data_IF_722579260885
#
_entry.id   IF_722579260885
#
_cell.length_a   1.000
_cell.length_b   1.000
_cell.length_c   1.000
_cell.angle_alpha   90.00
_cell.angle_beta   90.00
_cell.angle_gamma   90.00
#
_symmetry.space_group_name_H-M   'P 1'
#
loop_
_entity.id
_entity.type
_entity.pdbx_description
1 polymer ?
#
# COMPACT_ATOMS: atom_id res chain seq x y z
N UNK A 1 19.09 9.59 22.12
CA UNK A 1 18.05 9.55 21.20
C UNK A 1 16.79 8.87 21.74
N UNK A 2 15.82 9.50 20.92
CA UNK A 2 14.42 9.11 21.85
C UNK A 2 14.40 7.29 21.06
N UNK A 3 13.69 6.55 21.46
CA UNK A 3 13.10 5.39 21.14
C UNK A 3 12.42 5.01 19.78
N UNK A 4 12.29 4.59 18.89
CA UNK A 4 11.17 4.33 18.16
C UNK A 4 9.88 3.61 19.02
N UNK A 5 10.39 3.07 19.71
CA UNK A 5 8.84 2.80 20.33
C UNK A 5 8.23 4.03 20.95
N UNK A 6 8.71 4.57 21.95
CA UNK A 6 8.04 5.83 22.64
C UNK A 6 7.47 6.79 21.62
N UNK A 7 7.85 6.55 20.25
CA UNK A 7 7.52 7.67 19.83
C UNK A 7 6.20 7.07 18.73
N UNK A 8 6.47 5.85 18.33
CA UNK A 8 4.70 5.21 18.11
C UNK A 8 3.97 5.19 18.80
N UNK A 9 4.14 5.11 20.38
CA UNK A 9 3.10 5.20 21.65
C UNK A 9 2.86 6.78 21.26
N UNK A 10 3.51 7.62 21.51
CA UNK A 10 3.31 9.20 21.40
C UNK A 10 2.31 9.32 20.52
N UNK A 11 2.58 8.55 18.67
CA UNK A 11 1.63 8.67 17.73
C UNK A 11 0.06 8.29 17.81
N UNK A 12 0.05 7.10 18.36
CA UNK A 12 -1.08 6.03 18.66
C UNK A 12 -1.66 6.71 19.93
N UNK A 13 -1.24 6.72 21.29
CA UNK A 13 -1.63 7.68 22.24
C UNK A 13 -2.90 9.29 21.70
N UNK A 14 -1.97 10.09 20.48
CA UNK A 14 -2.41 11.17 19.77
C UNK A 14 -3.88 10.83 19.20
N UNK A 15 -3.71 9.56 18.35
CA UNK A 15 -4.71 9.48 17.48
C UNK A 15 -5.81 9.19 18.26
N UNK A 16 -5.67 8.41 19.25
CA UNK A 16 -6.64 7.91 20.27
C UNK A 16 -7.00 8.78 21.58
N UNK A 17 -6.56 10.02 21.86
CA UNK A 17 -7.59 10.84 22.27
C UNK A 17 -7.75 11.89 21.05
N UNK A 18 -8.21 11.55 19.98
CA UNK A 18 -9.05 12.12 19.01
C UNK A 18 -10.17 11.73 18.13
N UNK A 19 -9.80 10.28 18.87
CA UNK A 19 -11.00 9.14 18.54
C UNK A 19 -10.81 8.03 19.18
N UNK A 20 -12.08 7.51 19.51
CA UNK A 20 -12.72 6.33 20.10
C UNK A 20 -12.71 5.20 19.41
N UNK A 21 -12.33 5.24 17.47
CA UNK A 21 -12.69 4.16 16.94
C UNK A 21 -11.17 3.15 17.24
N UNK A 22 -11.73 1.84 17.27
CA UNK A 22 -10.29 0.63 17.79
C UNK A 22 -10.44 0.02 16.24
N UNK A 23 -9.77 0.30 15.32
CA UNK A 23 -9.43 -0.38 13.70
C UNK A 23 -8.80 -1.82 13.90
N UNK A 24 -9.57 -2.29 13.38
CA UNK A 24 -9.23 -3.90 13.29
C UNK A 24 -7.90 -4.20 11.60
N UNK A 25 -8.58 -3.20 10.76
CA UNK A 25 -8.05 -3.04 9.52
C UNK A 25 -7.76 -2.07 9.35
N UNK A 26 -6.42 -1.91 8.62
CA UNK A 26 -5.68 -0.65 7.80
C UNK A 26 -6.08 -0.74 6.04
N UNK A 27 -5.81 0.86 5.80
CA UNK A 27 -6.00 0.96 4.32
C UNK A 27 -4.96 1.58 3.90
N UNK A 28 -3.90 1.69 2.98
CA UNK A 28 -3.35 2.40 2.65
C UNK A 28 -3.36 2.52 1.08
N UNK A 29 -4.24 3.83 1.10
CA UNK A 29 -4.98 3.79 -0.27
C UNK A 29 -3.50 4.35 -1.37
N UNK A 30 -3.26 3.89 -2.92
CA UNK A 30 -2.68 4.57 -3.28
C UNK A 30 -3.16 5.77 -3.99
N UNK A 31 -2.36 5.92 -5.17
CA UNK A 31 -2.68 6.86 -6.07
C UNK A 31 -4.40 6.77 -6.94
N UNK A 32 -5.24 8.10 -7.07
CA UNK A 32 -6.23 8.08 -7.00
C UNK A 32 -7.20 7.47 -6.19
N UNK A 33 -7.01 6.45 -5.43
CA UNK A 33 -7.89 5.56 -4.31
C UNK A 33 -8.47 6.28 -3.25
N UNK A 34 -7.19 7.56 -2.90
CA UNK A 34 -7.81 8.14 -1.70
C UNK A 34 -9.10 8.59 -1.49
N UNK A 35 -10.21 8.79 -2.45
CA UNK A 35 -11.62 9.13 -2.54
C UNK A 35 -12.46 7.87 -1.60
N UNK A 36 -11.77 6.75 -1.36
CA UNK A 36 -12.46 5.61 -0.30
C UNK A 36 -12.47 6.39 0.69
N UNK A 37 -11.44 7.19 1.50
CA UNK A 37 -11.74 7.30 2.73
C UNK A 37 -13.01 8.39 2.87
N UNK A 38 -13.08 9.21 1.44
CA UNK A 38 -14.57 9.68 2.10
C UNK A 38 -15.52 8.70 2.14
N UNK A 39 -15.55 7.47 2.00
CA UNK A 39 -16.93 6.55 2.01
C UNK A 39 -16.91 6.17 3.64
N UNK A 40 -16.11 6.59 4.05
CA UNK A 40 -15.85 6.10 5.60
C UNK A 40 -16.79 6.60 6.50
N UNK A 41 -17.82 5.53 7.18
CA UNK A 41 -18.67 6.49 8.01
C UNK A 41 -18.57 6.97 9.40
N UNK A 42 -18.82 8.01 9.89
CA UNK A 42 -18.46 8.57 11.27
C UNK A 42 -17.23 9.04 10.99
N UNK A 43 -17.03 9.67 9.96
CA UNK A 43 -14.84 9.56 10.01
C UNK A 43 -14.64 10.28 10.72
N UNK A 44 -13.62 10.28 11.70
CA UNK A 44 -12.66 11.09 12.46
C UNK A 44 -11.14 11.66 11.38
N UNK A 45 -11.12 12.65 10.42
CA UNK A 45 -9.99 13.06 9.61
C UNK A 45 -8.99 13.67 10.53
N UNK A 46 -7.61 13.58 10.63
CA UNK A 46 -6.36 13.93 11.30
C UNK A 46 -5.29 13.85 10.32
N UNK A 47 -5.12 15.32 10.28
CA UNK A 47 -3.61 15.91 8.95
C UNK A 47 -2.38 15.43 9.87
N UNK A 48 -1.67 14.51 8.49
CA UNK A 48 -0.71 14.11 9.01
C UNK A 48 0.42 14.80 9.81
N UNK A 49 0.63 16.05 9.48
CA UNK A 49 0.90 17.17 10.01
C UNK A 49 0.85 17.18 11.76
N UNK A 50 -0.66 16.85 11.97
CA UNK A 50 -1.14 17.06 13.38
C UNK A 50 -0.36 16.08 13.88
N UNK A 51 -0.26 14.56 13.98
CA UNK A 51 0.13 13.52 14.84
C UNK A 51 1.83 13.64 14.96
N UNK A 52 2.36 13.17 15.71
CA UNK A 52 3.55 13.35 16.53
C UNK A 52 4.27 12.28 15.62
N UNK A 53 5.66 12.70 14.91
CA UNK A 53 6.34 12.08 14.03
C UNK A 53 5.48 11.33 12.84
N UNK A 54 5.24 11.94 12.73
CA UNK A 54 4.22 11.35 11.05
C UNK A 54 5.49 12.53 10.23
N UNK A 55 5.68 11.82 8.64
CA UNK A 55 6.49 12.51 7.94
C UNK A 55 5.15 13.44 7.38
N UNK A 56 5.10 14.43 6.12
CA UNK A 56 4.17 15.21 5.95
C UNK A 56 4.39 14.73 4.03
N UNK A 57 2.81 14.41 3.67
CA UNK A 57 3.08 13.54 1.86
C UNK A 57 3.12 15.39 1.13
N UNK A 58 3.89 15.43 0.19
CA UNK A 58 4.66 16.27 -0.87
C UNK A 58 4.18 16.12 -2.00
N UNK A 59 2.95 14.77 -1.91
CA UNK A 59 2.66 14.24 -3.51
C UNK A 59 1.52 15.03 -3.73
N UNK A 60 1.07 15.83 -4.74
CA UNK A 60 -0.38 15.69 -5.50
C UNK A 60 -1.12 15.15 -5.42
N UNK A 61 -2.36 15.69 -5.22
CA UNK A 61 -3.33 14.59 -5.15
C UNK A 61 -3.74 13.49 -3.86
N UNK A 62 -2.27 13.72 -2.90
CA UNK A 62 -2.44 13.28 -1.91
C UNK A 62 -3.12 14.13 -0.20
N UNK A 63 -4.05 13.83 0.12
CA UNK A 63 -4.97 14.77 1.19
C UNK A 63 -3.80 14.90 2.30
N UNK A 64 -3.16 13.85 2.55
CA UNK A 64 -2.42 13.98 3.79
C UNK A 64 -3.32 13.15 4.89
N UNK A 65 -3.84 12.88 5.73
CA UNK A 65 -4.68 12.46 6.56
C UNK A 65 -5.04 11.16 6.82
N UNK A 66 -4.85 10.74 7.54
CA UNK A 66 -5.45 9.67 8.71
C UNK A 66 -7.05 9.93 8.85
N UNK A 67 -8.20 8.74 8.61
CA UNK A 67 -9.08 8.76 8.53
C UNK A 67 -9.90 7.58 9.04
N UNK A 68 -10.23 7.75 10.50
CA UNK A 68 -10.86 6.94 11.20
C UNK A 68 -12.30 6.49 11.03
N UNK A 69 -12.91 5.28 11.59
CA UNK A 69 -14.74 5.02 11.41
C UNK A 69 -14.75 3.73 10.89
N UNK A 70 -15.98 3.45 10.41
CA UNK A 70 -16.60 2.28 10.05
C UNK A 70 -16.25 2.45 8.47
N UNK A 71 -16.32 1.45 7.81
CA UNK A 71 -16.53 0.88 6.25
C UNK A 71 -16.76 -1.03 5.74
N UNK A 72 -17.99 -0.77 5.46
CA UNK A 72 -18.54 -2.07 5.13
C UNK A 72 -18.82 -2.67 6.32
N UNK A 73 -19.45 -2.24 7.76
CA UNK A 73 -19.08 -2.41 9.29
C UNK A 73 -18.13 -2.84 9.79
N UNK A 74 -16.90 -2.64 8.99
CA UNK A 74 -15.88 -2.70 10.23
C UNK A 74 -15.03 -1.72 10.52
N UNK A 75 -14.69 -1.80 11.80
CA UNK A 75 -13.77 -0.42 12.19
C UNK A 75 -12.18 -0.30 11.13
N UNK A 76 -11.99 0.74 10.38
CA UNK A 76 -10.76 0.90 9.72
C UNK A 76 -9.92 2.18 9.97
N UNK A 77 -8.92 2.41 9.88
CA UNK A 77 -7.82 3.52 9.90
C UNK A 77 -7.23 3.28 8.09
N UNK A 78 -7.44 4.56 7.73
CA UNK A 78 -7.54 4.64 6.07
C UNK A 78 -5.77 5.38 6.24
N UNK A 79 -4.74 5.69 5.74
CA UNK A 79 -3.98 6.42 5.09
C UNK A 79 -5.10 6.94 3.84
N UNK A 80 -5.12 8.42 3.48
CA UNK A 80 -5.65 9.20 2.93
C UNK A 80 -4.68 10.23 2.03
N UNK A 81 -3.74 8.84 1.07
CA UNK A 81 -2.68 9.20 0.87
C UNK A 81 -1.24 8.68 1.53
N UNK A 82 -0.14 8.09 0.75
CA UNK A 82 0.70 7.54 0.98
C UNK A 82 2.47 8.39 1.22
N UNK A 83 3.44 7.77 2.01
CA UNK A 83 4.68 8.00 1.64
C UNK A 83 5.37 7.64 0.69
N UNK A 84 6.47 8.56 -0.10
CA UNK A 84 7.29 7.36 -1.17
C UNK A 84 8.98 7.85 -0.63
N UNK A 85 9.49 6.49 -1.04
CA UNK A 85 10.90 7.16 -0.77
C UNK A 85 11.84 7.93 -1.94
N UNK A 86 10.82 8.45 -2.69
CA UNK A 86 11.56 9.36 -3.34
C UNK A 86 11.14 10.57 -2.84
N UNK A 87 10.06 10.65 -2.39
CA UNK A 87 9.97 12.27 -1.48
C UNK A 87 11.72 12.80 -0.63
N UNK A 88 12.15 11.24 -0.25
CA UNK A 88 13.53 12.14 0.32
C UNK A 88 13.21 11.79 1.92
N UNK A 89 12.61 10.80 2.19
CA UNK A 89 12.15 10.10 3.44
C UNK A 89 12.71 8.82 3.68
N UNK A 90 13.45 8.16 4.33
CA UNK A 90 13.52 7.08 5.26
C UNK A 90 12.79 5.94 4.40
N UNK A 91 13.31 4.35 4.27
CA UNK A 91 12.39 3.50 4.60
C UNK A 91 11.79 3.11 5.76
N UNK A 92 12.28 3.60 7.07
CA UNK A 92 12.03 4.06 8.27
C UNK A 92 10.82 4.75 8.52
N UNK A 93 11.03 6.07 7.90
CA UNK A 93 10.05 7.05 8.01
C UNK A 93 8.48 6.79 7.37
N UNK A 94 8.54 6.55 6.03
CA UNK A 94 7.74 6.10 4.79
C UNK A 94 6.84 5.07 5.80
N UNK A 95 7.25 4.14 6.27
CA UNK A 95 6.86 2.98 7.10
C UNK A 95 6.29 2.85 8.49
N UNK A 96 6.47 4.29 9.17
CA UNK A 96 6.33 4.42 10.03
C UNK A 96 4.71 4.51 10.57
N UNK A 97 3.58 4.96 9.66
CA UNK A 97 2.26 4.56 10.37
C UNK A 97 1.88 3.35 10.12
N UNK A 98 2.62 2.13 9.89
CA UNK A 98 2.32 1.02 9.84
C UNK A 98 2.28 0.60 11.12
N UNK A 99 3.50 1.05 11.61
CA UNK A 99 3.66 0.87 13.09
C UNK A 99 2.35 1.76 14.02
N UNK A 100 2.57 2.31 14.02
CA UNK A 100 1.47 3.59 14.74
C UNK A 100 -0.19 2.44 14.21
N UNK A 101 -0.43 1.96 12.80
CA UNK A 101 -1.50 1.56 12.97
C UNK A 101 -1.25 0.28 13.83
N UNK A 102 -0.24 -0.90 13.82
CA UNK A 102 -0.15 -1.69 14.67
C UNK A 102 -0.38 -1.76 16.49
N UNK A 103 -0.21 -0.34 16.58
CA UNK A 103 -0.13 0.43 18.76
C UNK A 103 -1.73 0.31 18.37
N UNK A 104 -2.42 0.87 17.40
CA UNK A 104 -4.11 1.19 17.43
C UNK A 104 -4.59 0.08 17.80
N UNK A 105 -4.46 -1.18 16.85
CA UNK A 105 -5.13 -2.53 17.26
C UNK A 105 -5.11 -2.84 15.76
N UNK A 106 -4.86 -2.44 14.66
CA UNK A 106 -4.73 -3.44 13.34
C UNK A 106 -3.87 -4.96 13.76
N UNK A 107 -4.62 -5.39 13.00
CA UNK A 107 -4.35 -6.95 12.39
C UNK A 107 -4.39 -6.76 11.13
N UNK A 108 -4.81 -6.43 10.14
CA UNK A 108 -4.98 -6.66 8.53
C UNK A 108 -5.16 -5.63 8.02
N UNK A 109 -3.98 -5.43 7.00
CA UNK A 109 -3.93 -4.06 6.08
C UNK A 109 -4.09 -4.54 4.87
N UNK A 110 -5.18 -3.71 3.80
CA UNK A 110 -5.45 -3.54 2.63
C UNK A 110 -4.12 -2.27 1.93
N UNK A 111 -3.12 -3.05 1.20
CA UNK A 111 -2.18 -1.97 0.12
C UNK A 111 -2.98 -1.84 -0.82
N UNK A 112 -3.16 -0.75 -1.64
CA UNK A 112 -3.38 -0.50 -2.87
C UNK A 112 -2.13 0.52 -4.08
N UNK A 113 -2.25 0.06 -4.81
CA UNK A 113 -1.01 1.20 -5.53
C UNK A 113 -1.69 0.83 -7.14
N UNK A 114 -1.28 2.39 -8.06
CA UNK A 114 -0.92 1.97 -9.30
C UNK A 114 0.50 1.44 -9.64
N UNK A 115 0.22 1.02 -10.83
CA UNK A 115 2.00 -0.22 -10.88
C UNK A 115 1.86 0.16 -12.32
N UNK A 116 2.88 -0.03 -13.17
CA UNK A 116 3.67 -0.31 -14.78
C UNK A 116 3.30 -1.67 -14.74
N UNK A 117 2.70 -1.97 -15.63
CA UNK A 117 2.61 -3.54 -16.18
C UNK A 117 3.62 -3.78 -16.80
N UNK A 118 4.70 -4.71 -16.44
CA UNK A 118 5.45 -5.27 -17.10
C UNK A 118 5.44 -6.75 -18.04
N UNK A 119 4.49 -7.64 -17.25
CA UNK A 119 3.62 -8.95 -18.11
C UNK A 119 3.07 -8.41 -18.90
N UNK A 120 3.47 -8.84 -20.63
CA UNK A 120 3.01 -9.08 -21.37
C UNK A 120 1.69 -9.19 -21.81
N UNK A 121 1.15 -9.87 -20.85
CA UNK A 121 -0.17 -10.67 -21.04
C UNK A 121 -1.41 -9.62 -19.91
N UNK A 122 -0.92 -8.62 -19.68
CA UNK A 122 -1.42 -7.39 -18.80
C UNK A 122 -1.88 -6.34 -19.83
N UNK A 123 -3.22 -5.64 -18.99
CA UNK A 123 -3.04 -4.37 -20.04
C UNK A 123 -3.79 -3.10 -19.04
N UNK A 124 -3.65 -1.80 -19.32
CA UNK A 124 -3.70 -0.58 -18.96
C UNK A 124 -5.39 -0.77 -17.97
N UNK A 125 -5.92 -0.78 -17.12
CA UNK A 125 -7.16 -1.45 -16.26
C UNK A 125 -7.05 -2.44 -15.89
N UNK A 126 -6.66 -3.32 -15.96
CA UNK A 126 -6.49 -4.64 -15.63
C UNK A 126 -5.50 -4.65 -13.42
N UNK A 127 -6.86 -5.11 -12.51
CA UNK A 127 -6.74 -5.27 -11.81
C UNK A 127 -5.65 -6.33 -10.93
N UNK A 128 -4.68 -6.46 -10.30
CA UNK A 128 -3.49 -7.42 -9.99
C UNK A 128 -3.59 -7.70 -8.61
N UNK A 129 -3.88 -9.05 -7.76
CA UNK A 129 -3.94 -9.18 -6.53
C UNK A 129 -2.23 -9.33 -6.79
N UNK A 130 -1.47 -8.89 -5.83
CA UNK A 130 -0.17 -8.81 -5.19
C UNK A 130 -0.13 -10.31 -4.33
N UNK A 131 0.59 -11.74 -5.21
CA UNK A 131 0.95 -12.63 -4.51
C UNK A 131 2.51 -12.57 -3.90
N UNK A 132 3.64 -11.86 -4.57
CA UNK A 132 4.82 -11.74 -3.83
C UNK A 132 5.39 -10.33 -4.24
N UNK A 133 6.83 -10.07 -3.84
CA UNK A 133 7.52 -8.63 -4.05
C UNK A 133 8.63 -8.82 -4.48
N UNK A 134 9.55 -8.01 -5.21
CA UNK A 134 10.55 -8.19 -5.38
C UNK A 134 11.38 -6.88 -5.30
N UNK A 135 12.14 -6.37 -4.29
CA UNK A 135 12.43 -4.92 -3.36
C UNK A 135 13.98 -4.95 -4.29
N UNK A 136 13.83 -4.06 -5.17
CA UNK A 136 15.19 -3.69 -5.94
C UNK A 136 15.57 -2.09 -5.91
N UNK A 137 15.22 -1.58 -5.07
CA UNK A 137 15.17 -0.56 -3.95
C UNK A 137 17.04 -0.27 -3.38
N UNK A 138 17.55 -1.20 -3.33
CA UNK A 138 18.91 -1.31 -2.47
C UNK A 138 18.71 -1.27 -1.16
N UNK A 139 17.73 -0.58 -0.16
CA UNK A 139 17.48 -0.49 0.65
C UNK A 139 16.02 -1.25 1.41
N UNK A 140 16.19 -1.33 3.15
CA UNK A 140 14.80 -2.15 3.51
C UNK A 140 14.61 -1.34 4.52
N UNK A 141 13.28 -1.57 5.80
CA UNK A 141 13.13 -0.74 6.24
C UNK A 141 13.56 -0.96 7.87
N UNK A 142 14.07 -2.48 7.87
CA UNK A 142 14.58 -3.00 8.88
C UNK A 142 16.21 -2.47 8.71
N UNK A 143 16.82 -2.55 8.26
CA UNK A 143 17.80 -1.98 8.35
C UNK A 143 18.48 -1.23 9.43
N UNK A 144 18.69 -1.78 10.82
CA UNK A 144 19.26 -0.99 11.39
C UNK A 144 19.33 -1.91 13.09
N UNK A 145 19.46 -1.17 14.22
CA UNK A 145 19.06 -1.79 15.50
C UNK A 145 17.51 -2.27 15.57
N UNK A 146 17.52 -3.73 15.59
CA UNK A 146 16.16 -3.81 16.11
C UNK A 146 15.66 -3.77 17.50
N UNK A 147 14.55 -3.83 17.50
CA UNK A 147 13.42 -3.59 18.94
C UNK A 147 12.76 -4.99 18.96
N UNK A 148 12.81 -5.74 19.70
CA UNK A 148 11.77 -6.68 19.95
C UNK A 148 10.97 -7.01 20.43
N UNK A 149 10.34 -5.50 21.05
CA UNK A 149 8.91 -5.14 20.86
C UNK A 149 7.92 -5.05 19.60
N UNK A 150 8.91 -4.91 18.80
CA UNK A 150 8.07 -4.06 17.18
C UNK A 150 8.23 -5.79 16.25
N UNK A 151 8.94 -6.32 17.25
CA UNK A 151 9.09 -7.87 15.87
C UNK A 151 10.55 -8.59 15.71
N UNK A 152 10.77 -9.46 15.03
CA UNK A 152 11.55 -10.32 15.36
C UNK A 152 12.78 -9.82 14.40
N UNK A 153 14.25 -9.75 14.49
CA UNK A 153 14.94 -9.53 13.99
C UNK A 153 14.88 -9.88 12.46
N UNK A 154 14.83 -10.89 12.24
CA UNK A 154 14.76 -11.46 10.85
C UNK A 154 13.42 -12.34 10.60
N UNK A 155 12.80 -11.69 10.06
CA UNK A 155 11.11 -12.07 10.04
C UNK A 155 11.11 -12.99 8.47
N UNK A 156 9.96 -13.84 8.39
CA UNK A 156 10.00 -14.62 7.32
C UNK A 156 9.04 -14.01 6.41
N UNK A 157 9.47 -13.98 5.53
CA UNK A 157 9.01 -13.01 4.14
C UNK A 157 8.13 -14.22 3.24
N UNK A 158 8.00 -15.60 3.33
CA UNK A 158 7.79 -16.36 2.65
C UNK A 158 5.96 -16.26 2.59
N UNK A 159 5.66 -15.28 3.31
CA UNK A 159 4.05 -15.73 3.31
C UNK A 159 3.69 -13.50 3.53
N UNK A 160 4.19 -13.07 2.94
CA UNK A 160 4.67 -11.60 3.40
C UNK A 160 2.91 -11.28 2.54
N UNK A 161 2.65 -11.74 1.72
CA UNK A 161 1.18 -11.66 1.23
C UNK A 161 0.17 -12.44 2.00
N UNK A 162 -0.78 -12.50 2.97
CA UNK A 162 -1.77 -13.84 3.79
C UNK A 162 -1.97 -14.62 2.70
N UNK A 163 -1.72 -15.99 2.31
CA UNK A 163 -2.47 -16.80 1.70
C UNK A 163 -3.77 -16.69 1.80
N UNK A 164 -4.42 -16.87 3.05
CA UNK A 164 -5.71 -16.83 3.08
C UNK A 164 -6.87 -16.23 3.06
N UNK A 165 -6.08 -15.01 2.47
CA UNK A 165 -6.80 -13.75 1.88
C UNK A 165 -6.63 -13.84 0.12
N UNK A 166 -5.50 -14.84 -0.22
CA UNK A 166 -5.83 -14.90 -2.17
C UNK A 166 -7.16 -15.32 -2.63
N UNK A 167 -7.67 -16.97 -1.66
CA UNK A 167 -9.06 -17.15 -2.32
C UNK A 167 -10.33 -16.12 -1.85
N UNK A 168 -9.97 -15.44 -1.10
CA UNK A 168 -11.22 -14.50 -0.02
C UNK A 168 -10.73 -13.30 -1.24
N UNK A 169 -10.13 -12.50 -1.79
CA UNK A 169 -10.23 -11.54 -2.88
C UNK A 169 -10.63 -11.83 -4.31
N UNK A 170 -10.12 -13.52 -4.55
CA UNK A 170 -10.57 -13.79 -5.94
C UNK A 170 -12.32 -14.52 -5.99
N UNK A 171 -12.48 -14.68 -4.75
CA UNK A 171 -14.20 -14.87 -4.64
C UNK A 171 -15.26 -13.03 -5.11
N UNK A 172 -14.38 -11.99 -4.24
CA UNK A 172 -15.00 -11.11 -4.23
C UNK A 172 -14.80 -10.59 -5.75
N UNK A 173 -13.71 -10.55 -5.96
CA UNK A 173 -13.49 -10.17 -7.26
C UNK A 173 -14.70 -10.75 -8.49
N UNK A 174 -14.85 -12.00 -8.46
CA UNK A 174 -15.76 -12.92 -9.28
C UNK A 174 -17.53 -12.49 -9.03
N UNK A 175 -17.81 -12.50 -7.94
CA UNK A 175 -18.63 -11.33 -7.08
C UNK A 175 -19.43 -10.23 -8.17
N UNK A 176 -18.30 -9.63 -8.47
CA UNK A 176 -18.44 -8.60 -9.01
C UNK A 176 -18.27 -8.53 -10.84
N UNK A 177 -17.39 -9.87 -10.97
CA UNK A 177 -17.46 -9.95 -12.64
C UNK A 177 -16.31 -8.78 -12.94
N UNK A 178 -15.17 -9.08 -11.93
CA UNK A 178 -13.80 -8.27 -12.19
C UNK A 178 -13.02 -9.64 -12.59
N UNK A 179 -12.55 -8.95 -13.79
CA UNK A 179 -11.14 -9.82 -14.22
C UNK A 179 -9.86 -9.67 -13.71
N UNK A 180 -9.25 -10.53 -12.31
CA UNK A 180 -8.27 -10.20 -11.68
C UNK A 180 -7.57 -11.17 -12.04
N UNK A 181 -6.14 -10.18 -12.50
CA UNK A 181 -4.72 -10.52 -12.53
C UNK A 181 -4.34 -11.35 -11.32
N UNK A 182 -3.14 -12.28 -11.31
CA UNK A 182 -2.29 -12.17 -10.22
C UNK A 182 -0.86 -12.30 -10.58
N UNK A 183 0.24 -11.86 -10.10
CA UNK A 183 1.58 -11.63 -10.31
C UNK A 183 2.52 -10.67 -9.03
N UNK A 184 3.58 -10.65 -9.28
CA UNK A 184 4.54 -10.42 -8.43
C UNK A 184 5.19 -8.58 -8.86
N UNK A 185 5.01 -8.11 -7.83
CA UNK A 185 5.49 -6.66 -7.65
C UNK A 185 6.70 -6.23 -7.69
N UNK A 186 7.25 -5.58 -8.54
CA UNK A 186 9.13 -5.24 -8.20
C UNK A 186 9.15 -3.77 -7.49
N UNK A 187 9.89 -3.80 -6.88
CA UNK A 187 9.66 -2.29 -5.78
C UNK A 187 10.78 -1.57 -6.34
N UNK A 188 10.83 -0.55 -7.31
CA UNK A 188 11.69 0.55 -7.65
C UNK A 188 12.19 1.63 -6.59
N UNK A 189 13.06 2.37 -6.54
CA UNK A 189 13.00 3.81 -5.36
C UNK A 189 12.20 5.01 -6.18
N UNK A 190 12.36 5.20 -7.46
CA UNK A 190 11.81 6.15 -8.19
C UNK A 190 13.10 7.61 -7.60
N UNK A 191 12.77 8.72 -8.23
CA UNK A 191 11.55 9.20 -8.61
C UNK A 191 11.15 8.78 -10.43
N UNK A 192 12.37 8.73 -11.01
CA UNK A 192 12.12 8.08 -12.58
C UNK A 192 11.45 7.01 -12.56
N UNK A 193 10.55 6.84 -13.52
CA UNK A 193 10.43 5.81 -14.65
C UNK A 193 11.48 4.80 -14.63
N UNK A 194 11.03 3.41 -14.29
CA UNK A 194 12.50 2.48 -15.21
C UNK A 194 12.88 2.58 -16.58
N UNK A 195 14.02 2.13 -16.86
CA UNK A 195 14.16 2.47 -18.25
C UNK A 195 13.43 0.94 -18.99
N UNK A 196 13.51 0.51 -20.17
CA UNK A 196 13.79 -0.47 -20.93
C UNK A 196 14.24 -1.81 -20.64
N UNK A 197 15.73 -1.37 -20.05
CA UNK A 197 16.65 -2.63 -19.76
C UNK A 197 16.03 -2.69 -18.31
N UNK A 198 15.70 -1.60 -17.02
CA UNK A 198 15.38 -2.06 -15.83
C UNK A 198 14.00 -3.11 -15.81
N UNK A 199 13.22 -2.69 -16.92
CA UNK A 199 11.97 -3.30 -17.23
C UNK A 199 12.29 -4.60 -17.47
N UNK A 200 12.55 -5.05 -18.42
CA UNK A 200 13.35 -6.28 -19.06
C UNK A 200 14.33 -7.01 -17.58
N UNK A 201 14.83 -6.51 -17.13
CA UNK A 201 15.39 -7.23 -15.45
C UNK A 201 14.26 -7.63 -14.87
N UNK A 202 13.81 -6.54 -14.31
CA UNK A 202 12.45 -7.11 -13.52
C UNK A 202 12.02 -8.61 -13.78
N UNK A 203 11.47 -8.06 -15.29
CA UNK A 203 10.59 -9.27 -16.42
C UNK A 203 11.28 -10.90 -15.83
N UNK A 204 13.34 -10.62 -16.11
CA UNK A 204 13.80 -12.01 -16.18
C UNK A 204 13.76 -12.61 -14.74
N UNK A 205 13.23 -11.35 -13.46
CA UNK A 205 13.34 -11.98 -12.11
C UNK A 205 12.26 -12.63 -11.85
N UNK A 206 10.62 -12.24 -12.86
CA UNK A 206 9.54 -12.87 -12.43
C UNK A 206 8.72 -11.25 -12.04
N UNK A 207 8.91 -10.30 -12.23
CA UNK A 207 7.85 -9.53 -12.16
C UNK A 207 6.91 -9.44 -12.67
N UNK A 208 5.97 -8.94 -12.81
CA UNK A 208 4.40 -8.70 -13.21
C UNK A 208 4.11 -7.76 -13.49
N UNK A 209 4.53 -6.95 -12.72
CA UNK A 209 4.26 -5.11 -12.59
C UNK A 209 5.30 -4.72 -12.02
N UNK A 210 5.86 -3.33 -12.27
CA UNK A 210 6.79 -2.44 -11.35
C UNK A 210 5.87 -1.18 -10.75
N UNK A 211 6.96 -0.49 -9.89
CA UNK A 211 6.40 0.73 -9.25
C UNK A 211 7.26 1.33 -8.03
N UNK A 212 7.10 2.43 -7.08
CA UNK A 212 7.36 3.08 -6.64
C UNK A 212 7.40 3.08 -4.95
N UNK A 213 6.12 2.07 -4.60
CA UNK A 213 5.76 1.80 -3.08
C UNK A 213 5.65 0.49 -2.54
N UNK A 214 4.64 0.12 -1.66
CA UNK A 214 3.57 -1.15 -1.34
C UNK A 214 5.09 -2.02 -0.16
N UNK A 215 6.25 -2.32 -1.11
CA UNK A 215 6.74 -3.52 -0.61
C UNK A 215 7.20 -2.93 0.93
N UNK A 216 7.89 -2.08 1.31
CA UNK A 216 8.32 -1.50 2.29
C UNK A 216 7.26 -1.44 3.08
N UNK A 217 6.01 -1.22 3.38
CA UNK A 217 4.86 -1.12 4.35
C UNK A 217 4.54 -2.43 4.17
N UNK A 218 4.60 -3.56 3.17
CA UNK A 218 4.44 -4.86 3.73
C UNK A 218 5.22 -5.75 4.22
N UNK A 219 6.92 -5.13 4.01
CA UNK A 219 8.21 -5.86 4.99
C UNK A 219 7.70 -5.41 6.47
N UNK A 220 7.59 -4.20 6.54
CA UNK A 220 7.23 -3.61 7.81
C UNK A 220 6.05 -4.55 9.02
N UNK A 221 4.91 -4.54 7.83
CA UNK A 221 3.30 -5.22 8.25
C UNK A 221 4.02 -6.46 8.76
N UNK A 222 4.73 -7.78 7.58
CA UNK A 222 5.29 -9.09 7.96
C UNK A 222 5.89 -8.98 9.49
N UNK A 223 6.70 -7.89 9.66
CA UNK A 223 7.93 -7.92 10.45
C UNK A 223 6.54 -7.69 11.93
N UNK A 224 5.73 -6.78 11.81
CA UNK A 224 4.54 -6.74 12.52
C UNK A 224 3.98 -7.74 12.93
N UNK A 225 3.57 -8.62 12.19
CA UNK A 225 2.25 -9.90 12.82
C UNK A 225 1.39 -9.27 12.05
N UNK A 226 1.53 -8.51 10.99
CA UNK A 226 0.00 -7.85 10.65
C UNK A 226 -0.31 -8.27 9.02
N UNK A 227 -1.19 -9.10 8.44
CA UNK A 227 -1.78 -10.23 7.89
C UNK A 227 -1.88 -8.75 6.49
N UNK A 228 -1.33 -9.13 5.42
CA UNK A 228 -1.42 -8.37 3.95
C UNK A 228 -2.21 -8.58 2.91
N UNK A 229 -3.14 -7.79 2.53
CA UNK A 229 -3.64 -8.10 1.07
C UNK A 229 -3.34 -6.93 0.32
N UNK A 230 -2.26 -7.03 -0.97
CA UNK A 230 -1.98 -6.14 -1.89
C UNK A 230 -2.39 -6.45 -3.17
N UNK A 231 -3.33 -5.16 -3.35
CA UNK A 231 -3.56 -4.97 -4.54
C UNK A 231 -3.29 -3.36 -5.53
N UNK A 232 -3.13 -4.55 -6.96
CA UNK A 232 -2.49 -2.71 -7.97
C UNK A 232 -3.42 -2.71 -8.90
N UNK A 233 -3.42 -1.52 -9.73
CA UNK A 233 -3.70 -1.18 -10.73
C UNK A 233 -2.98 -0.90 -11.86
N UNK A 234 -3.03 -1.68 -12.65
CA UNK A 234 -2.01 -1.59 -13.68
C UNK A 234 -2.87 -0.21 -14.70
N UNK A 235 -1.62 0.92 -14.31
CA UNK A 235 -2.20 2.02 -15.36
C UNK A 235 -1.80 2.27 -15.95
N UNK A 236 -0.79 1.72 -16.64
CA UNK A 236 -0.09 1.89 -17.88
C UNK A 236 0.84 0.55 -17.99
N UNK A 237 1.48 0.40 -19.33
CA UNK A 237 2.36 -0.36 -19.57
C UNK A 237 3.69 0.07 -19.18
N UNK A 238 4.53 -0.64 -18.47
CA UNK A 238 5.96 -0.44 -18.44
C UNK A 238 6.61 0.11 -19.18
N UNK A 239 7.88 0.36 -19.20
CA UNK A 239 8.63 1.02 -20.35
C UNK A 239 9.22 0.13 -21.04
N UNK A 240 9.27 0.34 -22.89
CA UNK A 240 9.38 -0.24 -23.53
C UNK A 240 8.74 -2.32 -23.83
N UNK A 241 7.39 -2.44 -23.24
CA UNK A 241 6.57 -3.08 -23.51
C UNK A 241 6.03 -2.84 -24.49
N UNK A 242 5.38 -1.47 -24.89
CA UNK A 242 4.97 -0.80 -25.75
C UNK A 242 5.94 0.31 -26.23
N UNK A 243 5.33 0.13 -27.59
CA UNK A 243 6.15 1.04 -28.74
C UNK A 243 6.11 2.59 -28.39
N UNK A 244 5.86 2.95 -27.28
CA UNK A 244 5.33 4.30 -26.99
C UNK A 244 5.97 5.35 -25.78
N UNK A 245 6.25 6.33 -25.61
CA UNK A 245 6.65 7.02 -24.33
C UNK A 245 5.93 6.95 -22.76
N UNK A 246 5.88 6.63 -22.37
CA UNK A 246 4.99 6.39 -20.60
C UNK A 246 4.80 8.35 -20.82
N UNK A 247 3.61 8.28 -20.09
CA UNK A 247 2.98 9.54 -19.58
C UNK A 247 1.82 9.80 -18.54
N UNK A 248 1.98 10.49 -17.37
CA UNK A 248 1.43 10.67 -15.97
C UNK A 248 0.37 10.52 -16.61
N UNK A 249 -0.06 11.09 -17.91
CA UNK A 249 -1.79 12.27 -18.02
C UNK A 249 -2.60 10.23 -18.09
N UNK A 250 -1.69 9.65 -18.76
CA UNK A 250 -2.25 8.33 -19.13
C UNK A 250 -2.57 7.63 -17.78
N UNK A 251 -1.76 7.63 -16.77
CA UNK A 251 -1.96 6.97 -15.60
C UNK A 251 -2.92 7.74 -14.70
N UNK A 252 -3.79 8.41 -14.74
CA UNK A 252 -4.33 9.52 -14.57
C UNK A 252 -5.78 8.92 -14.77
N UNK A 253 -5.84 8.95 -16.55
CA UNK A 253 -7.23 8.53 -17.14
C UNK A 253 -7.45 6.98 -17.03
N UNK A 254 -6.43 6.83 -17.03
CA UNK A 254 -6.86 4.72 -16.63
C UNK A 254 -7.25 4.55 -15.85
N UNK A 255 -6.88 5.20 -13.99
CA UNK A 255 -7.16 4.99 -12.80
C UNK A 255 -8.11 5.79 -12.71
N UNK A 256 -9.05 6.58 -13.61
CA UNK A 256 -10.08 6.90 -13.20
C UNK A 256 -11.56 6.18 -13.80
N UNK A 257 -11.24 5.54 -14.92
CA UNK A 257 -11.70 4.37 -15.31
C UNK A 257 -12.05 3.28 -15.33
N UNK A 258 -10.86 2.63 -14.25
CA UNK A 258 -11.09 1.78 -13.24
C UNK A 258 -11.91 2.47 -11.70
N UNK A 259 -12.18 3.42 -11.38
CA UNK A 259 -11.93 3.40 -10.11
C UNK A 259 -13.17 2.82 -9.34
N UNK A 260 -13.87 2.88 -9.85
CA UNK A 260 -15.31 2.34 -9.43
C UNK A 260 -15.41 1.19 -9.35
N UNK A 261 -14.70 0.34 -9.99
CA UNK A 261 -14.57 -1.29 -10.02
C UNK A 261 -13.54 -1.61 -9.09
N UNK A 262 -12.18 -0.76 -8.92
CA UNK A 262 -11.25 -0.92 -7.97
C UNK A 262 -11.83 -0.51 -7.11
N UNK A 263 -12.85 0.69 -6.51
CA UNK A 263 -12.96 0.70 -4.86
C UNK A 263 -13.80 -0.35 -4.63
N UNK A 264 -14.90 -0.85 -5.54
CA UNK A 264 -15.99 -1.97 -5.44
C UNK A 264 -15.75 -3.03 -4.92
N UNK A 265 -14.15 -3.78 -5.05
CA UNK A 265 -13.41 -4.48 -5.04
C UNK A 265 -12.64 -4.53 -3.60
N UNK A 266 -12.19 -3.39 -3.09
CA UNK A 266 -11.63 -3.10 -1.91
C UNK A 266 -13.13 -3.19 -0.74
N UNK A 267 -14.30 -2.50 -1.28
CA UNK A 267 -14.92 -2.47 0.14
C UNK A 267 -15.38 -4.17 -0.02
N UNK A 268 -16.11 -4.72 -1.10
CA UNK A 268 -16.19 -5.92 -0.99
C UNK A 268 -14.89 -6.80 0.09
N UNK A 269 -13.51 -6.58 -0.29
CA UNK A 269 -12.68 -7.57 0.11
C UNK A 269 -12.36 -6.99 1.72
N UNK A 270 -12.82 -5.88 2.40
CA UNK A 270 -12.93 -5.30 3.53
C UNK A 270 -14.13 -5.63 4.17
N UNK A 271 -15.77 -6.17 3.44
CA UNK A 271 -16.54 -6.49 4.26
C UNK A 271 -16.06 -8.38 4.37
N UNK A 272 -15.04 -9.05 4.27
CA UNK A 272 -14.98 -10.48 4.05
C UNK A 272 -13.70 -10.61 5.37
N UNK A 273 -13.16 -9.50 5.08
CA UNK A 273 -12.15 -10.38 6.38
C UNK A 273 -12.26 -9.51 8.06
#
# INVERSE_FOLDING_TARGET
>A
MENIYDKIQESANFIESKSEVKPSIGLILGSGLGVLADEIQNPVKIKYNEIPNFPVSTVEGHEGCLVLGELEGKMVVAMQGRFHYYEGYTQQEITFPVRVMKALGVNTIVVTNAAGGANTNFKPGDLMLIKDHINLSGNNPLIGKNDQRLGPRFPDMSSAYTPKYIDVVKECANKLNIELQEGVYAFFSGPTYETPAEVKMARILGADAVGMSTAPEVILASHSGIEVIGISCITNMAAGILDQPLDHEEVIETTQKVKAEFLSLVKSVVNHI
#
